data_IF_346627769720
#
_entry.id   IF_346627769720
#
_cell.length_a   1.000
_cell.length_b   1.000
_cell.length_c   1.000
_cell.angle_alpha   90.00
_cell.angle_beta   90.00
_cell.angle_gamma   90.00
#
_symmetry.space_group_name_H-M   'P 1'
#
loop_
_entity.id
_entity.type
_entity.pdbx_description
1 polymer ?
#
# COMPACT_ATOMS: atom_id res chain seq x y z
N UNK A 1 -16.32 -0.02 11.77
CA UNK A 1 -15.28 -0.64 11.14
C UNK A 1 -15.85 -1.38 10.62
N UNK A 2 -15.28 -1.75 9.15
CA UNK A 2 -16.12 -2.97 8.10
C UNK A 2 -15.76 -3.99 8.60
N UNK A 3 -16.77 -4.81 9.05
CA UNK A 3 -16.04 -6.48 8.79
C UNK A 3 -16.11 -7.30 7.61
N UNK A 4 -15.19 -7.47 7.08
CA UNK A 4 -15.02 -7.58 5.75
C UNK A 4 -14.96 -9.19 6.16
N UNK A 5 -14.88 -9.99 6.76
CA UNK A 5 -15.28 -11.50 7.14
C UNK A 5 -17.01 -11.60 6.48
N UNK A 6 -17.68 -10.86 7.59
CA UNK A 6 -18.82 -11.12 7.97
C UNK A 6 -19.17 -10.41 6.01
N UNK A 7 -18.86 -9.50 5.81
CA UNK A 7 -19.29 -9.09 4.10
C UNK A 7 -19.28 -10.32 3.03
N UNK A 8 -17.83 -11.03 3.15
CA UNK A 8 -17.38 -12.34 2.59
C UNK A 8 -18.89 -12.97 2.56
N UNK A 9 -19.08 -13.77 3.59
CA UNK A 9 -20.07 -14.82 3.95
C UNK A 9 -21.38 -14.24 3.13
N UNK A 10 -22.07 -13.36 3.57
CA UNK A 10 -23.34 -13.12 2.92
C UNK A 10 -23.16 -12.69 1.53
N UNK A 11 -21.95 -11.84 0.85
CA UNK A 11 -21.84 -12.09 -0.89
C UNK A 11 -21.64 -13.64 -1.35
N UNK A 12 -20.70 -14.56 -0.61
CA UNK A 12 -20.61 -16.44 -0.83
C UNK A 12 -22.34 -16.60 -0.75
N UNK A 13 -23.13 -16.33 0.20
CA UNK A 13 -24.42 -16.86 0.34
C UNK A 13 -25.63 -16.39 -1.11
N UNK A 14 -25.32 -14.59 -0.84
CA UNK A 14 -26.23 -14.56 -2.12
C UNK A 14 -25.69 -14.68 -4.04
N UNK A 15 -24.22 -15.39 -3.87
CA UNK A 15 -24.13 -15.60 -5.39
C UNK A 15 -24.03 -16.91 -5.21
N UNK A 16 -24.42 -17.86 -3.79
CA UNK A 16 -24.33 -19.23 -3.64
C UNK A 16 -22.99 -19.76 -4.22
N UNK A 17 -22.00 -19.50 -3.93
CA UNK A 17 -20.50 -19.78 -4.04
C UNK A 17 -20.06 -20.08 -2.96
N UNK A 18 -18.98 -21.46 -3.52
CA UNK A 18 -18.41 -22.21 -2.50
C UNK A 18 -17.53 -21.77 -2.07
N UNK A 19 -16.41 -22.03 -0.70
CA UNK A 19 -14.79 -21.41 -0.89
C UNK A 19 -14.05 -21.62 -1.70
N UNK A 20 -14.24 -23.33 -2.47
CA UNK A 20 -13.99 -23.96 -3.51
C UNK A 20 -13.84 -23.35 -4.68
N UNK A 21 -14.91 -23.08 -5.07
CA UNK A 21 -15.11 -22.04 -6.12
C UNK A 21 -14.57 -20.45 -6.09
N UNK A 22 -14.75 -20.03 -4.97
CA UNK A 22 -13.76 -18.64 -4.58
C UNK A 22 -12.91 -19.02 -5.01
N UNK A 23 -12.17 -19.85 -4.36
CA UNK A 23 -10.36 -20.04 -4.76
C UNK A 23 -10.08 -20.50 -6.15
N UNK A 24 -11.22 -20.71 -7.03
CA UNK A 24 -10.99 -21.40 -8.79
C UNK A 24 -10.82 -19.83 -9.08
N UNK A 25 -11.71 -18.92 -8.56
CA UNK A 25 -12.31 -17.08 -8.99
C UNK A 25 -11.05 -16.11 -8.82
N UNK A 26 -10.83 -16.54 -7.53
CA UNK A 26 -9.84 -15.41 -6.71
C UNK A 26 -8.15 -15.53 -6.90
N UNK A 27 -8.03 -17.06 -7.03
CA UNK A 27 -6.57 -17.20 -7.01
C UNK A 27 -5.86 -17.59 -5.24
N UNK A 28 -6.86 -16.99 -4.61
CA UNK A 28 -6.79 -17.51 -3.30
C UNK A 28 -6.52 -18.48 -2.54
N UNK A 29 -5.94 -19.29 -1.99
CA UNK A 29 -6.07 -20.50 -1.23
C UNK A 29 -6.99 -20.69 -0.24
N UNK A 30 -7.64 -21.78 -0.53
CA UNK A 30 -8.71 -22.48 0.79
C UNK A 30 -8.11 -22.27 1.69
N UNK A 31 -6.71 -22.64 2.55
CA UNK A 31 -6.77 -22.72 3.51
C UNK A 31 -6.70 -20.88 4.15
N UNK A 32 -6.19 -20.58 2.97
CA UNK A 32 -6.26 -18.98 3.73
C UNK A 32 -7.73 -18.23 3.64
N UNK A 33 -8.77 -18.55 2.97
CA UNK A 33 -10.15 -18.29 2.85
C UNK A 33 -10.40 -18.95 3.80
N UNK A 34 -10.27 -19.78 4.14
CA UNK A 34 -11.03 -20.87 5.74
C UNK A 34 -10.38 -19.95 7.23
N UNK A 35 -8.83 -19.75 7.00
CA UNK A 35 -8.49 -19.14 8.52
C UNK A 35 -8.84 -17.62 8.44
N UNK A 36 -9.04 -16.77 7.29
CA UNK A 36 -9.66 -15.47 7.49
C UNK A 36 -11.28 -15.69 7.82
N UNK A 37 -11.90 -16.23 7.01
CA UNK A 37 -13.40 -16.29 7.46
C UNK A 37 -13.73 -17.07 8.52
N UNK A 38 -12.63 -17.43 9.57
CA UNK A 38 -12.86 -18.18 10.75
C UNK A 38 -12.29 -17.12 11.93
N UNK A 39 -11.49 -16.19 11.48
CA UNK A 39 -10.82 -14.99 12.45
C UNK A 39 -10.12 -15.42 13.04
N UNK A 40 -8.88 -16.53 12.26
CA UNK A 40 -7.82 -17.06 12.88
C UNK A 40 -6.70 -16.59 12.20
N UNK A 41 -6.75 -15.39 11.10
CA UNK A 41 -5.50 -14.71 10.36
C UNK A 41 -6.31 -13.35 10.03
N UNK A 42 -5.80 -12.42 9.70
CA UNK A 42 -6.00 -11.19 8.48
C UNK A 42 -5.38 -11.48 7.14
N UNK A 43 -6.47 -11.12 6.27
CA UNK A 43 -5.67 -11.32 5.17
C UNK A 43 -5.24 -10.13 4.50
N UNK A 44 -4.41 -10.29 3.36
CA UNK A 44 -3.55 -9.35 2.61
C UNK A 44 -4.52 -8.34 2.34
N UNK A 45 -4.49 -6.95 1.85
CA UNK A 45 -5.17 -6.02 1.26
C UNK A 45 -4.99 -6.64 -0.32
N UNK A 46 -3.98 -7.09 -0.68
CA UNK A 46 -3.94 -7.74 -2.28
C UNK A 46 -4.72 -9.07 -2.30
N UNK A 47 -4.64 -9.71 -1.63
CA UNK A 47 -5.93 -10.94 -1.64
C UNK A 47 -7.36 -10.70 -1.21
N UNK A 48 -7.50 -9.89 -0.23
CA UNK A 48 -8.94 -9.69 -0.49
C UNK A 48 -9.33 -8.40 -1.45
N UNK A 49 -8.70 -7.78 -2.26
CA UNK A 49 -9.03 -7.01 -3.12
C UNK A 49 -9.48 -8.44 -4.33
N UNK A 50 -8.50 -9.20 -4.64
CA UNK A 50 -8.83 -10.72 -5.46
C UNK A 50 -10.31 -11.21 -5.03
N UNK A 51 -10.40 -11.38 -4.05
CA UNK A 51 -11.68 -11.71 -3.40
C UNK A 51 -12.88 -11.13 -3.83
N UNK A 52 -12.84 -9.49 -3.38
CA UNK A 52 -13.72 -9.14 -3.55
C UNK A 52 -14.16 -8.89 -5.35
N UNK A 53 -13.00 -8.92 -5.90
CA UNK A 53 -12.77 -9.31 -7.66
C UNK A 53 -13.75 -10.36 -8.35
N UNK A 54 -13.42 -11.35 -7.88
CA UNK A 54 -13.90 -12.69 -8.25
C UNK A 54 -15.26 -12.58 -7.76
N UNK A 55 -15.61 -12.10 -7.04
CA UNK A 55 -17.33 -11.72 -6.63
C UNK A 55 -17.84 -10.51 -7.06
N UNK A 56 -17.43 -9.45 -8.18
CA UNK A 56 -17.84 -8.63 -8.87
C UNK A 56 -18.26 -7.46 -8.02
N UNK A 57 -16.80 -7.04 -7.19
CA UNK A 57 -17.10 -5.85 -6.02
C UNK A 57 -15.77 -5.21 -6.55
N UNK A 58 -15.38 -3.89 -6.15
CA UNK A 58 -14.34 -3.21 -6.83
C UNK A 58 -13.90 -2.19 -5.78
N UNK A 59 -12.44 -2.49 -5.30
CA UNK A 59 -11.94 -1.53 -3.98
C UNK A 59 -11.89 -0.08 -4.59
N UNK A 60 -12.19 0.92 -3.76
CA UNK A 60 -12.23 2.28 -4.56
C UNK A 60 -11.89 2.98 -2.60
N UNK A 61 -10.33 3.50 -2.93
CA UNK A 61 -9.76 4.13 -1.93
C UNK A 61 -10.24 5.72 -2.10
N UNK A 62 -11.17 6.41 -1.82
CA UNK A 62 -11.58 7.96 -1.88
C UNK A 62 -10.73 8.70 -0.36
N UNK A 63 -10.00 9.87 -1.04
CA UNK A 63 -9.81 10.43 0.02
C UNK A 63 -10.60 11.28 0.53
N UNK A 64 -10.33 10.65 2.17
CA UNK A 64 -11.22 11.68 3.02
C UNK A 64 -10.67 12.92 3.67
N UNK A 65 -9.80 13.33 3.19
CA UNK A 65 -8.77 14.44 3.79
C UNK A 65 -7.38 14.72 3.02
N UNK A 66 -6.37 15.33 3.72
CA UNK A 66 -5.53 15.93 2.78
C UNK A 66 -4.64 14.97 2.79
N UNK A 67 -3.60 14.52 2.46
CA UNK A 67 -2.72 13.73 2.13
C UNK A 67 -1.64 13.98 3.09
N UNK A 68 -1.02 12.41 4.22
CA UNK A 68 -0.01 13.52 4.87
C UNK A 68 1.03 14.09 4.36
N UNK A 69 1.58 14.93 5.64
CA UNK A 69 2.89 15.74 4.70
C UNK A 69 4.16 14.75 4.75
N UNK A 70 4.34 13.68 4.99
CA UNK A 70 4.65 12.91 4.67
C UNK A 70 5.09 12.31 3.49
N UNK A 71 3.82 12.44 2.51
CA UNK A 71 3.72 11.92 1.43
C UNK A 71 3.25 13.32 0.07
N UNK A 72 4.27 14.87 0.78
CA UNK A 72 4.00 15.71 0.06
C UNK A 72 5.22 15.43 -0.59
N UNK A 73 5.95 15.97 -2.22
CA UNK A 73 7.00 15.81 -2.54
C UNK A 73 8.24 16.78 -1.53
N UNK A 74 9.24 16.24 -1.85
CA UNK A 74 10.29 16.94 -0.89
C UNK A 74 10.32 18.61 -1.55
N UNK A 75 9.62 19.52 -0.84
CA UNK A 75 9.71 20.76 -1.04
C UNK A 75 11.17 21.39 -1.44
N UNK A 76 11.42 21.06 -2.92
CA UNK A 76 12.90 22.50 -3.06
C UNK A 76 13.25 22.98 -2.48
N UNK A 77 13.91 22.99 -1.41
CA UNK A 77 14.90 24.07 -0.84
C UNK A 77 15.21 24.92 -1.78
N UNK A 78 15.35 25.99 -1.85
CA UNK A 78 15.94 26.82 -2.79
C UNK A 78 17.06 27.27 -2.40
N UNK A 79 17.90 26.33 -3.33
CA UNK A 79 19.78 25.75 -2.64
C UNK A 79 19.69 27.57 -2.69
N UNK A 80 20.29 28.05 -1.82
CA UNK A 80 20.92 29.35 -0.82
C UNK A 80 22.41 28.75 -2.72
N UNK A 81 22.62 30.23 -3.64
CA UNK A 81 23.42 30.24 -4.05
C UNK A 81 25.22 29.72 -3.40
N UNK A 82 25.73 28.63 -3.52
CA UNK A 82 27.25 28.37 -2.72
C UNK A 82 27.62 29.53 -3.14
N UNK A 83 27.81 30.46 -1.98
CA UNK A 83 29.24 31.37 -1.89
C UNK A 83 30.53 30.93 -2.50
N UNK A 84 31.21 31.05 -3.47
CA UNK A 84 32.63 30.35 -4.16
C UNK A 84 33.24 30.88 -3.00
N UNK A 85 33.89 29.64 -2.26
CA UNK A 85 34.96 29.88 -1.17
C UNK A 85 36.61 30.38 -1.68
N UNK A 86 36.75 31.51 -0.80
CA UNK A 86 38.12 31.95 -0.98
C UNK A 86 39.17 31.14 -1.08
N UNK A 87 39.90 30.81 -1.95
CA UNK A 87 40.93 29.94 -2.18
C UNK A 87 42.13 30.83 -1.34
N UNK A 88 42.07 29.94 -0.34
CA UNK A 88 43.54 30.70 0.53
C UNK A 88 44.82 30.83 -0.41
N UNK A 89 45.28 31.69 -0.81
CA UNK A 89 46.17 31.52 -2.04
C UNK A 89 47.73 31.21 -0.31
N UNK A 90 48.47 29.95 -0.68
CA UNK A 90 49.83 30.03 0.10
C UNK A 90 50.46 30.91 -0.45
N UNK A 91 51.02 31.70 0.14
CA UNK A 91 52.05 32.63 0.32
C UNK A 91 53.78 31.68 0.92
N UNK A 92 54.45 31.76 -0.04
CA UNK A 92 55.95 31.28 0.41
C UNK A 92 56.02 29.98 0.09
N UNK A 93 56.37 29.88 -1.39
CA UNK A 93 57.60 28.24 -1.49
C UNK A 93 58.41 29.28 -2.65
N UNK A 94 59.52 30.39 -1.59
CA UNK A 94 61.02 30.48 -2.23
C UNK A 94 61.90 29.34 -2.12
N UNK A 95 62.43 28.53 -2.59
CA UNK A 95 63.47 28.23 -2.90
C UNK A 95 64.40 28.92 -2.85
N UNK A 96 65.64 29.49 -1.96
CA UNK A 96 67.04 29.24 -2.35
C UNK A 96 67.86 29.77 -1.65
#
# INVERSE_FOLDING_TARGET
MTDWRQFIRAAMKENKVTQRRLEAASGVNRSTLKRFLRGDSAMRVDQLQQVLEAMGYSLKCELTGDPSPLLRPPKKLNAKPMRPRKLIRAVGAERF
#
